data_IF_261931722152
#
_entry.id   IF_261931722152
#
_cell.length_a   1.000
_cell.length_b   1.000
_cell.length_c   1.000
_cell.angle_alpha   90.00
_cell.angle_beta   90.00
_cell.angle_gamma   90.00
#
_symmetry.space_group_name_H-M   'P 1'
#
loop_
_entity.id
_entity.type
_entity.pdbx_description
1 polymer ?
#
# COMPACT_ATOMS: atom_id res chain seq x y z
N UNK A 1 -80.08 -0.50 -30.02
CA UNK A 1 -79.51 0.67 -29.09
C UNK A 1 -78.17 0.36 -29.36
N UNK A 2 -77.24 0.91 -29.71
CA UNK A 2 -75.83 0.92 -29.30
C UNK A 2 -75.52 1.79 -27.69
N UNK A 3 -75.02 1.23 -27.16
CA UNK A 3 -75.37 1.86 -25.24
C UNK A 3 -73.37 2.41 -25.44
N UNK A 4 -73.55 3.89 -25.58
CA UNK A 4 -71.93 4.41 -25.63
C UNK A 4 -71.82 4.21 -24.44
N UNK A 5 -70.58 3.62 -23.84
CA UNK A 5 -69.52 3.67 -22.71
C UNK A 5 -69.37 5.16 -22.41
N UNK A 6 -69.65 5.81 -21.14
CA UNK A 6 -68.87 6.67 -20.75
C UNK A 6 -67.59 6.61 -20.42
N UNK A 7 -66.88 7.75 -21.18
CA UNK A 7 -65.44 7.65 -20.33
C UNK A 7 -65.20 7.94 -18.71
N UNK A 8 -65.00 6.78 -17.45
CA UNK A 8 -64.63 7.08 -16.34
C UNK A 8 -63.34 7.91 -16.38
N UNK A 9 -64.14 9.54 -15.89
CA UNK A 9 -62.83 10.10 -15.90
C UNK A 9 -62.31 10.45 -14.61
N UNK A 10 -61.08 9.53 -14.72
CA UNK A 10 -60.44 10.13 -13.18
C UNK A 10 -60.41 11.45 -13.00
N UNK A 11 -60.42 11.43 -11.49
CA UNK A 11 -60.13 12.71 -10.98
C UNK A 11 -59.58 13.89 -11.24
N UNK A 12 -59.30 15.04 -11.71
CA UNK A 12 -58.61 15.97 -12.28
C UNK A 12 -57.09 15.87 -11.74
N UNK A 13 -57.02 15.56 -10.15
CA UNK A 13 -55.64 15.44 -9.62
C UNK A 13 -54.68 14.58 -9.94
N UNK A 14 -55.73 13.38 -9.93
CA UNK A 14 -55.02 12.36 -10.43
C UNK A 14 -54.21 12.08 -11.85
N UNK A 15 -54.88 12.88 -13.06
CA UNK A 15 -54.36 12.90 -13.80
C UNK A 15 -53.09 14.09 -13.97
N UNK A 16 -53.68 15.14 -13.24
CA UNK A 16 -52.30 16.18 -13.04
C UNK A 16 -51.23 15.69 -12.39
N UNK A 17 -51.39 14.35 -11.03
CA UNK A 17 -50.12 13.97 -10.50
C UNK A 17 -49.34 12.98 -11.37
N UNK A 18 -50.40 12.14 -12.54
CA UNK A 18 -49.65 11.47 -13.81
C UNK A 18 -48.88 12.47 -14.63
N UNK A 19 -49.00 13.55 -15.04
CA UNK A 19 -48.46 14.19 -15.76
C UNK A 19 -47.49 14.51 -15.00
N UNK A 20 -47.37 15.03 -13.67
CA UNK A 20 -46.24 15.41 -12.95
C UNK A 20 -45.11 14.39 -12.91
N UNK A 21 -45.43 13.27 -12.82
CA UNK A 21 -44.43 12.02 -12.41
C UNK A 21 -44.25 11.88 -13.95
N UNK A 22 -44.54 12.03 -15.24
CA UNK A 22 -44.37 11.48 -16.63
C UNK A 22 -43.16 12.97 -16.60
N UNK A 23 -43.43 13.81 -16.01
CA UNK A 23 -42.69 15.47 -16.39
C UNK A 23 -41.11 15.24 -15.64
N UNK A 24 -41.39 14.51 -14.62
CA UNK A 24 -40.43 14.25 -13.61
C UNK A 24 -39.19 13.12 -13.95
N UNK A 25 -39.90 11.90 -14.69
CA UNK A 25 -38.94 10.70 -14.89
C UNK A 25 -38.41 11.67 -16.52
N UNK A 26 -38.89 12.28 -17.27
CA UNK A 26 -38.13 13.17 -19.01
C UNK A 26 -37.16 13.72 -17.98
N UNK A 27 -37.58 14.64 -17.07
CA UNK A 27 -36.22 15.32 -16.50
C UNK A 27 -35.60 14.90 -16.11
N UNK A 28 -35.14 13.87 -15.35
CA UNK A 28 -34.71 12.91 -14.37
C UNK A 28 -33.48 12.42 -15.89
N UNK A 29 -34.55 11.85 -16.63
CA UNK A 29 -33.74 11.02 -17.65
C UNK A 29 -33.04 11.75 -18.87
N UNK A 30 -33.36 13.09 -19.09
CA UNK A 30 -32.77 13.70 -19.83
C UNK A 30 -31.54 14.46 -19.04
N UNK A 31 -31.18 15.07 -17.75
CA UNK A 31 -30.36 15.00 -17.31
C UNK A 31 -29.50 14.14 -16.80
N UNK A 32 -29.37 12.43 -17.29
CA UNK A 32 -28.48 11.57 -17.18
C UNK A 32 -28.03 11.18 -18.15
N UNK A 33 -28.71 11.37 -19.60
CA UNK A 33 -28.41 11.48 -20.96
C UNK A 33 -27.55 12.84 -21.16
N UNK A 34 -27.82 13.96 -20.75
CA UNK A 34 -26.28 14.47 -20.63
C UNK A 34 -25.86 15.22 -19.54
N UNK A 35 -25.00 14.16 -18.75
CA UNK A 35 -24.29 13.73 -17.82
C UNK A 35 -23.62 12.35 -19.12
N UNK A 36 -23.94 11.79 -19.60
CA UNK A 36 -23.60 10.62 -20.60
C UNK A 36 -22.68 11.02 -21.90
N UNK A 37 -23.47 12.31 -22.12
CA UNK A 37 -22.83 13.24 -23.33
C UNK A 37 -21.49 14.10 -23.09
N UNK A 38 -21.64 14.39 -21.92
CA UNK A 38 -20.64 15.57 -21.14
C UNK A 38 -18.88 14.98 -21.83
N UNK A 39 -18.42 13.82 -21.83
CA UNK A 39 -17.44 13.35 -21.95
C UNK A 39 -16.92 13.78 -23.70
N UNK A 40 -18.08 13.90 -24.68
CA UNK A 40 -18.06 14.17 -26.21
C UNK A 40 -18.26 16.10 -26.36
N UNK A 41 -18.50 16.29 -25.21
CA UNK A 41 -18.54 17.75 -25.41
C UNK A 41 -17.18 18.85 -24.77
N UNK A 42 -17.01 19.67 -26.15
CA UNK A 42 -15.31 20.44 -25.51
C UNK A 42 -15.67 21.07 -24.55
N UNK A 43 -14.55 21.39 -23.51
CA UNK A 43 -15.11 23.02 -22.45
C UNK A 43 -13.41 23.69 -23.26
N UNK A 44 -13.87 24.76 -23.35
CA UNK A 44 -13.99 25.71 -23.71
C UNK A 44 -13.08 27.19 -23.07
N UNK A 45 -12.90 26.45 -21.47
CA UNK A 45 -12.62 27.40 -20.72
C UNK A 45 -12.50 26.87 -19.83
N UNK A 46 -11.25 26.87 -18.38
CA UNK A 46 -11.31 26.75 -16.90
C UNK A 46 -12.60 26.43 -16.16
N UNK A 47 -13.32 27.73 -16.30
CA UNK A 47 -14.45 27.43 -15.76
C UNK A 47 -15.74 26.09 -16.40
N UNK A 48 -15.29 25.50 -17.41
CA UNK A 48 -16.07 24.77 -18.23
C UNK A 48 -15.33 23.52 -17.78
N UNK A 49 -14.43 23.03 -17.47
CA UNK A 49 -13.27 22.27 -16.91
C UNK A 49 -13.79 21.83 -15.45
N UNK A 50 -13.95 23.03 -14.59
CA UNK A 50 -14.53 22.92 -13.25
C UNK A 50 -15.92 22.61 -13.16
N UNK A 51 -16.41 22.68 -14.48
CA UNK A 51 -18.16 22.23 -14.38
C UNK A 51 -18.22 20.69 -14.72
N UNK A 52 -17.37 20.31 -15.25
CA UNK A 52 -17.07 19.09 -15.74
C UNK A 52 -17.21 18.41 -14.72
N UNK A 53 -15.22 18.82 -13.81
CA UNK A 53 -15.02 17.89 -12.57
C UNK A 53 -15.89 18.44 -11.21
N UNK A 54 -17.07 19.01 -11.32
CA UNK A 54 -17.72 19.26 -10.29
C UNK A 54 -19.09 17.90 -10.52
N UNK A 55 -19.52 17.91 -12.08
CA UNK A 55 -20.05 16.64 -12.41
C UNK A 55 -19.74 15.67 -12.05
N UNK A 56 -18.48 14.70 -12.45
CA UNK A 56 -17.48 14.11 -11.66
C UNK A 56 -17.93 13.37 -10.30
N UNK A 57 -17.29 14.80 -9.55
CA UNK A 57 -17.49 14.98 -7.84
C UNK A 57 -18.54 14.57 -7.18
N UNK A 58 -19.95 15.23 -8.13
CA UNK A 58 -21.27 14.92 -7.59
C UNK A 58 -21.84 13.63 -7.97
N UNK A 59 -21.33 13.25 -8.86
CA UNK A 59 -22.00 11.45 -9.14
C UNK A 59 -21.21 10.61 -8.29
N UNK A 60 -20.13 10.74 -7.83
CA UNK A 60 -19.34 10.01 -7.23
C UNK A 60 -18.90 10.08 -5.71
N UNK A 61 -20.28 10.18 -5.01
CA UNK A 61 -20.50 9.62 -3.41
C UNK A 61 -20.53 7.84 -3.19
N UNK A 62 -20.42 7.13 -3.87
CA UNK A 62 -20.89 5.72 -3.55
C UNK A 62 -20.38 5.20 -4.63
N UNK A 63 -18.90 5.08 -4.82
CA UNK A 63 -18.32 4.17 -5.93
C UNK A 63 -18.43 2.71 -4.88
N UNK A 64 -18.91 1.74 -5.45
CA UNK A 64 -18.88 0.83 -4.53
C UNK A 64 -17.41 -0.48 -5.47
N UNK A 65 -17.79 -0.44 -6.69
CA UNK A 65 -16.58 -0.89 -7.78
C UNK A 65 -15.55 0.04 -8.59
N UNK A 66 -14.69 0.08 -7.95
CA UNK A 66 -13.17 0.89 -8.91
C UNK A 66 -13.55 1.09 -10.46
N UNK A 67 -14.15 0.28 -11.15
CA UNK A 67 -14.20 0.22 -12.76
C UNK A 67 -15.77 0.58 -13.33
N UNK A 68 -16.44 1.40 -11.87
CA UNK A 68 -17.53 2.31 -12.24
C UNK A 68 -17.24 3.28 -12.17
N UNK A 69 -15.73 4.15 -12.06
CA UNK A 69 -15.05 5.35 -12.24
C UNK A 69 -15.70 5.69 -13.81
N UNK A 70 -15.47 6.95 -13.64
CA UNK A 70 -15.90 7.57 -15.08
C UNK A 70 -14.70 7.95 -15.90
N UNK A 71 -13.74 7.37 -15.89
CA UNK A 71 -12.60 7.17 -16.82
C UNK A 71 -13.26 7.96 -18.33
N UNK A 72 -14.19 8.24 -18.89
CA UNK A 72 -14.59 9.02 -20.16
C UNK A 72 -14.43 10.21 -19.41
N UNK A 73 -15.25 10.78 -18.45
CA UNK A 73 -15.47 11.99 -18.08
C UNK A 73 -14.13 12.60 -17.37
N UNK A 74 -12.94 11.72 -16.95
CA UNK A 74 -11.69 12.17 -16.84
C UNK A 74 -11.09 12.53 -17.98
N UNK A 75 -10.63 11.08 -18.84
CA UNK A 75 -10.01 11.78 -19.84
C UNK A 75 -10.45 13.16 -20.59
N UNK A 76 -11.57 13.33 -20.99
CA UNK A 76 -12.32 14.38 -21.55
C UNK A 76 -11.44 15.79 -20.75
N UNK A 77 -11.58 15.96 -19.44
CA UNK A 77 -10.96 16.96 -18.71
C UNK A 77 -9.75 17.30 -19.35
N UNK A 78 -9.03 15.93 -19.21
CA UNK A 78 -7.23 16.47 -19.29
C UNK A 78 -7.27 16.87 -20.68
N UNK A 79 -8.32 16.10 -21.60
CA UNK A 79 -8.01 16.40 -23.08
C UNK A 79 -8.21 18.17 -22.99
N UNK A 80 -9.31 18.62 -22.52
CA UNK A 80 -9.35 19.93 -22.39
C UNK A 80 -8.32 20.85 -21.59
N UNK A 81 -7.91 20.51 -20.76
CA UNK A 81 -6.35 21.06 -20.03
C UNK A 81 -5.46 21.23 -20.95
N UNK A 82 -5.52 20.06 -21.43
CA UNK A 82 -4.23 20.02 -22.43
C UNK A 82 -4.67 21.03 -23.67
N UNK A 83 -5.42 21.43 -24.32
CA UNK A 83 -5.96 21.98 -25.37
C UNK A 83 -6.04 23.54 -24.95
N UNK A 84 -6.04 23.82 -23.38
CA UNK A 84 -5.80 25.34 -23.09
C UNK A 84 -4.48 25.52 -22.39
N UNK A 85 -3.92 24.83 -21.30
CA UNK A 85 -2.82 24.84 -21.33
C UNK A 85 -1.26 24.32 -21.58
N UNK A 86 -2.00 23.51 -22.81
CA UNK A 86 -0.56 22.66 -23.69
C UNK A 86 -0.01 21.61 -22.96
N UNK A 87 0.39 21.06 -23.62
CA UNK A 87 1.20 19.83 -23.52
C UNK A 87 1.89 20.06 -22.21
N UNK A 88 2.18 19.17 -21.04
CA UNK A 88 3.13 19.18 -19.59
C UNK A 88 4.88 18.81 -20.52
N UNK A 89 5.43 19.52 -20.00
CA UNK A 89 6.84 19.06 -20.20
C UNK A 89 7.07 17.66 -19.87
N UNK A 90 7.98 16.82 -20.83
CA UNK A 90 8.48 15.22 -20.25
C UNK A 90 8.33 15.58 -18.68
N UNK A 91 8.30 14.62 -18.26
CA UNK A 91 8.24 14.65 -16.71
C UNK A 91 9.12 14.35 -16.29
N UNK A 92 10.52 15.01 -16.45
CA UNK A 92 11.46 14.02 -15.51
C UNK A 92 11.54 13.63 -14.03
N UNK A 93 11.12 12.95 -13.75
CA UNK A 93 11.33 12.30 -12.63
C UNK A 93 12.48 12.50 -12.13
N UNK A 94 12.89 13.24 -11.28
CA UNK A 94 14.18 13.01 -10.46
C UNK A 94 14.62 12.37 -9.47
N UNK A 95 14.98 10.91 -10.86
CA UNK A 95 15.63 10.03 -10.16
C UNK A 95 17.03 9.88 -10.13
N UNK A 96 17.39 11.23 -9.43
CA UNK A 96 18.68 11.49 -8.75
C UNK A 96 18.95 11.16 -7.28
N UNK A 97 17.61 11.54 -6.91
CA UNK A 97 17.41 11.14 -6.13
C UNK A 97 17.04 9.97 -5.30
N UNK A 98 16.40 9.03 -5.87
CA UNK A 98 16.57 7.67 -5.48
C UNK A 98 17.09 7.14 -5.91
N UNK A 99 18.32 7.23 -7.43
CA UNK A 99 19.28 6.43 -6.98
C UNK A 99 20.54 7.23 -6.71
N UNK A 100 20.29 8.23 -5.44
CA UNK A 100 21.27 8.29 -4.91
C UNK A 100 21.33 7.43 -3.36
N UNK A 101 20.13 7.59 -3.03
CA UNK A 101 19.27 6.81 -1.98
C UNK A 101 19.72 5.16 -1.96
N UNK A 102 19.41 4.65 -3.36
CA UNK A 102 19.86 3.46 -3.41
C UNK A 102 21.46 2.99 -3.46
N UNK A 103 22.04 4.38 -4.21
CA UNK A 103 23.74 3.76 -4.39
C UNK A 103 24.04 3.60 -2.55
N UNK A 104 23.54 4.91 -1.80
CA UNK A 104 24.06 5.03 -0.06
C UNK A 104 23.59 3.89 0.63
N UNK A 105 22.53 3.22 0.24
CA UNK A 105 22.24 1.86 0.92
C UNK A 105 22.55 0.37 0.80
N UNK A 106 22.67 0.32 -0.40
CA UNK A 106 23.91 -0.66 -1.56
C UNK A 106 25.47 -0.45 -0.52
N UNK A 107 25.53 0.85 -0.47
CA UNK A 107 27.41 0.92 0.23
C UNK A 107 26.87 0.32 1.61
N UNK A 108 25.64 1.05 1.96
CA UNK A 108 25.96 0.81 3.56
C UNK A 108 25.21 -1.11 3.84
N UNK A 109 24.68 -1.52 2.95
CA UNK A 109 24.61 -3.13 2.84
C UNK A 109 26.29 -3.92 2.79
N UNK A 110 27.24 -3.44 1.90
CA UNK A 110 28.11 -3.75 1.40
C UNK A 110 28.60 -3.88 3.27
N UNK A 111 28.91 -2.62 3.29
CA UNK A 111 29.54 -2.79 4.77
C UNK A 111 29.38 -3.84 5.88
N UNK A 112 27.95 -3.62 6.25
CA UNK A 112 27.32 -4.86 6.85
C UNK A 112 27.78 -6.25 6.88
N UNK A 113 28.08 -6.91 5.43
CA UNK A 113 28.22 -8.36 5.27
C UNK A 113 29.67 -8.21 5.37
N UNK A 114 30.53 -7.25 5.00
CA UNK A 114 31.93 -7.14 5.31
C UNK A 114 32.10 -7.44 7.18
N UNK A 115 31.74 -6.55 7.76
CA UNK A 115 31.34 -6.71 8.90
C UNK A 115 30.87 -7.96 9.39
N UNK A 116 30.29 -8.17 9.14
CA UNK A 116 29.67 -9.89 9.03
C UNK A 116 30.38 -11.14 8.87
N UNK A 117 30.88 -11.04 7.44
CA UNK A 117 32.37 -12.00 7.60
C UNK A 117 33.48 -11.91 8.34
N UNK A 118 33.99 -10.34 8.74
CA UNK A 118 35.10 -10.20 9.91
C UNK A 118 34.48 -10.96 11.31
N UNK A 119 33.31 -10.61 11.83
CA UNK A 119 33.24 -10.86 12.88
C UNK A 119 32.89 -12.54 13.10
N UNK A 120 32.72 -13.35 12.02
CA UNK A 120 32.58 -14.91 11.92
C UNK A 120 33.80 -15.32 11.83
N UNK A 121 34.37 -14.91 11.43
CA UNK A 121 36.55 -15.23 11.10
C UNK A 121 37.26 -14.77 12.89
N UNK A 122 36.67 -13.71 13.16
CA UNK A 122 37.16 -13.73 14.81
C UNK A 122 36.63 -14.82 15.50
N UNK A 123 35.32 -15.23 15.48
CA UNK A 123 34.79 -16.46 16.15
C UNK A 123 35.45 -17.30 16.14
N UNK A 124 35.45 -17.66 14.79
CA UNK A 124 36.31 -19.07 14.01
C UNK A 124 37.76 -19.41 15.37
N UNK A 125 38.80 -17.94 15.33
CA UNK A 125 39.81 -17.92 15.71
C UNK A 125 40.07 -18.07 16.93
N UNK A 126 38.43 -17.31 17.83
CA UNK A 126 38.31 -17.22 19.33
C UNK A 126 38.39 -18.66 19.73
N UNK A 127 37.08 -19.68 18.89
CA UNK A 127 37.50 -21.29 19.23
C UNK A 127 38.27 -22.02 18.63
N UNK A 128 39.21 -22.29 17.53
CA UNK A 128 40.00 -22.55 17.60
C UNK A 128 41.18 -22.35 18.72
N UNK A 129 41.50 -21.58 19.24
CA UNK A 129 42.74 -20.85 20.10
C UNK A 129 42.13 -21.90 21.59
N UNK A 130 40.74 -21.63 21.72
CA UNK A 130 39.73 -22.13 22.97
C UNK A 130 40.26 -23.79 22.99
N UNK A 131 40.08 -24.51 21.92
CA UNK A 131 40.26 -25.71 21.14
C UNK A 131 41.38 -26.32 21.62
N UNK A 132 42.38 -25.71 21.30
CA UNK A 132 43.85 -26.26 20.94
C UNK A 132 44.51 -25.75 22.59
N UNK A 133 44.01 -24.48 23.37
CA UNK A 133 44.54 -24.65 24.86
C UNK A 133 43.59 -26.07 25.41
N UNK A 134 42.34 -26.49 25.70
CA UNK A 134 42.13 -27.24 25.89
C UNK A 134 42.66 -28.69 25.80
N UNK A 135 43.18 -29.00 24.50
CA UNK A 135 44.11 -30.07 24.13
C UNK A 135 45.62 -30.34 24.96
N UNK A 136 46.06 -28.85 25.16
CA UNK A 136 47.29 -28.85 25.86
C UNK A 136 46.86 -29.06 27.71
N UNK A 137 46.32 -28.87 27.55
CA UNK A 137 45.30 -28.83 29.11
C UNK A 137 45.22 -31.00 29.60
N UNK A 138 45.30 -32.11 28.62
CA UNK A 138 45.07 -33.26 29.29
C UNK A 138 46.26 -33.61 30.13
N UNK A 139 45.73 -33.48 31.04
CA UNK A 139 46.32 -33.51 32.54
C UNK A 139 47.16 -35.12 32.18
N UNK A 140 48.24 -35.74 32.48
CA UNK A 140 48.91 -36.50 32.89
C UNK A 140 48.31 -37.71 34.04
N UNK A 141 47.90 -38.50 33.57
CA UNK A 141 46.78 -39.28 34.37
C UNK A 141 47.96 -39.61 35.78
N UNK A 142 47.78 -39.87 36.63
CA UNK A 142 48.09 -39.46 37.83
C UNK A 142 48.42 -41.34 38.13
N UNK A 143 49.90 -41.96 38.36
CA UNK A 143 50.68 -43.04 38.73
C UNK A 143 50.05 -43.68 39.64
N UNK A 144 49.04 -45.14 39.85
CA UNK A 144 49.09 -45.43 40.70
C UNK A 144 49.98 -46.39 41.01
N UNK A 145 50.13 -45.76 42.69
CA UNK A 145 51.08 -46.70 43.64
C UNK A 145 50.36 -47.23 44.58
N UNK A 146 50.86 -48.75 44.61
CA UNK A 146 50.12 -49.50 45.59
C UNK A 146 50.44 -49.25 47.26
N UNK A 147 49.39 -49.69 48.23
CA UNK A 147 48.82 -49.24 49.20
C UNK A 147 50.53 -49.75 50.23
N UNK A 148 51.31 -49.57 51.36
CA UNK A 148 51.51 -49.88 52.39
C UNK A 148 51.84 -48.36 53.61
N UNK A 149 52.02 -49.17 54.83
CA UNK A 149 52.13 -48.71 56.06
C UNK A 149 52.09 -47.38 55.99
N UNK A 150 51.88 -47.00 57.59
CA UNK A 150 51.80 -47.62 58.88
C UNK A 150 51.38 -46.78 59.97
N UNK A 151 50.43 -47.49 61.22
CA UNK A 151 49.98 -46.76 62.29
C UNK A 151 51.39 -45.55 62.90
N UNK A 152 51.23 -44.67 63.46
CA UNK A 152 51.14 -44.97 65.41
C UNK A 152 51.36 -43.42 65.71
N UNK A 153 50.80 -43.14 67.27
CA UNK A 153 50.92 -43.00 68.12
C UNK A 153 50.82 -40.90 68.08
N UNK A 154 49.78 -40.96 69.38
CA UNK A 154 50.48 -40.30 70.63
C UNK A 154 50.30 -38.30 70.01
N UNK A 155 50.19 -37.67 71.30
CA UNK A 155 48.83 -37.58 72.44
C UNK A 155 49.45 -35.88 72.90
N UNK A 156 48.28 -35.89 73.31
CA UNK A 156 48.14 -34.44 74.66
C UNK A 156 48.27 -33.04 74.32
N UNK A 157 47.89 -32.44 74.40
CA UNK A 157 47.99 -31.38 75.94
C UNK A 157 47.55 -29.61 74.88
N UNK A 158 46.56 -29.46 75.12
CA UNK A 158 46.47 -28.12 76.58
C UNK A 158 47.49 -26.57 75.96
N UNK A 159 46.89 -25.79 75.77
CA UNK A 159 46.10 -24.83 76.52
C UNK A 159 45.49 -23.77 76.40
#
# INVERSE_FOLDING_TARGET
MKKQSTPVVAPDGVRQYAVAQEAEVLAVTEALKFQDALPELAALSLAGILAKLEVIVGADRDIGDPTDFPWPHLASVLRDLKAIAGDLPPYESDRSTTRADVARHLKQAAQLVEAVEEAEEAAEHIRQSATSFAEASVFPKPAEKPAEFQESSRRRGSR
#
